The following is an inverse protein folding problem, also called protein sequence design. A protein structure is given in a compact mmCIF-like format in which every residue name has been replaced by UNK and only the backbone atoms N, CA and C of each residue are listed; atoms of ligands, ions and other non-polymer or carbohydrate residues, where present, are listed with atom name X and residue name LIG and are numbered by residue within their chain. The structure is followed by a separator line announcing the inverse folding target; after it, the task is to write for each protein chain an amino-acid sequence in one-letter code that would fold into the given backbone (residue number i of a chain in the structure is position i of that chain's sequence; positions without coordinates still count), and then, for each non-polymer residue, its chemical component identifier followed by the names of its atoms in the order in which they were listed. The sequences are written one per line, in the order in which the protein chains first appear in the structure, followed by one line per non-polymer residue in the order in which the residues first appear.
data_IF_148171343209
#
_entry.id   IF_148171343209
#
_cell.length_a   1.000
_cell.length_b   1.000
_cell.length_c   1.000
_cell.angle_alpha   90.00
_cell.angle_beta   90.00
_cell.angle_gamma   90.00
#
_symmetry.space_group_name_H-M   'P 1'
#
loop_
_entity.id
_entity.type
_entity.pdbx_description
1 polymer ?
#
# COMPACT_ATOMS: atom_id res chain seq x y z
N UNK A 1 2.41 -20.28 4.26
CA UNK A 1 1.62 -20.20 3.00
C UNK A 1 0.48 -20.49 3.24
N UNK A 2 -0.67 -19.68 2.99
CA UNK A 2 -1.81 -19.68 3.19
C UNK A 2 -2.72 -21.27 3.11
N UNK A 3 -3.26 -21.34 3.91
CA UNK A 3 -3.66 -23.12 3.84
C UNK A 3 -5.08 -22.70 2.86
N UNK A 4 -5.18 -22.83 1.73
CA UNK A 4 -5.84 -22.78 0.45
C UNK A 4 -7.38 -23.72 1.27
N UNK A 5 -7.39 -24.63 2.00
CA UNK A 5 -8.67 -25.46 2.56
C UNK A 5 -9.40 -24.71 4.28
N UNK A 6 -9.13 -23.88 4.50
CA UNK A 6 -9.28 -23.26 6.08
C UNK A 6 -10.20 -22.34 5.36
N UNK A 7 -11.64 -22.54 6.90
CA UNK A 7 -12.63 -21.54 6.79
C UNK A 7 -12.17 -20.36 6.28
N UNK A 8 -10.74 -19.48 6.71
CA UNK A 8 -10.44 -18.66 6.74
C UNK A 8 -10.37 -17.84 5.23
N UNK A 9 -9.94 -18.97 4.50
CA UNK A 9 -9.56 -18.82 3.34
C UNK A 9 -10.86 -18.40 2.48
N UNK A 10 -11.92 -19.32 2.40
CA UNK A 10 -13.00 -19.51 2.08
C UNK A 10 -14.10 -18.02 2.42
N UNK A 11 -14.13 -17.72 3.31
CA UNK A 11 -14.43 -16.58 4.02
C UNK A 11 -13.90 -15.58 3.40
N UNK A 12 -12.60 -15.21 2.92
CA UNK A 12 -12.51 -14.30 2.66
C UNK A 12 -12.11 -13.77 1.34
N UNK A 13 -12.30 -14.52 0.28
CA UNK A 13 -12.80 -15.12 -0.87
C UNK A 13 -14.24 -14.76 -1.60
N UNK A 14 -15.09 -15.37 -0.53
CA UNK A 14 -16.84 -14.73 -0.59
C UNK A 14 -16.69 -13.42 -0.45
N UNK A 15 -16.13 -12.83 0.82
CA UNK A 15 -16.15 -11.46 0.72
C UNK A 15 -16.15 -10.52 -0.15
N UNK A 16 -14.21 -11.31 -0.81
CA UNK A 16 -13.92 -10.49 -2.45
C UNK A 16 -14.55 -10.37 -3.21
N UNK A 17 -15.46 -11.59 -3.67
CA UNK A 17 -16.33 -11.75 -4.83
C UNK A 17 -17.58 -11.05 -4.76
N UNK A 18 -17.54 -10.47 -3.07
CA UNK A 18 -19.11 -9.85 -2.77
C UNK A 18 -19.45 -8.40 -3.43
N UNK A 19 -18.21 -7.78 -3.24
CA UNK A 19 -18.21 -6.60 -4.05
C UNK A 19 -16.96 -5.99 -3.89
N UNK A 20 -16.53 -5.22 -5.28
CA UNK A 20 -15.03 -4.63 -5.33
C UNK A 20 -14.37 -3.63 -4.35
N UNK A 21 -15.31 -2.93 -3.39
CA UNK A 21 -15.07 -2.24 -2.34
C UNK A 21 -14.62 -3.24 -1.17
N UNK A 22 -14.96 -4.40 -0.94
CA UNK A 22 -14.33 -5.57 -0.23
C UNK A 22 -13.32 -6.09 -0.37
N UNK A 23 -12.89 -6.05 -1.65
CA UNK A 23 -11.54 -6.75 -2.15
C UNK A 23 -10.54 -5.27 -2.32
N UNK A 24 -11.10 -3.92 -2.51
CA UNK A 24 -10.01 -3.22 -1.94
C UNK A 24 -9.80 -2.60 -0.41
N UNK A 25 -10.50 -3.37 0.56
CA UNK A 25 -10.51 -2.94 1.72
C UNK A 25 -9.33 -3.90 2.17
N UNK A 26 -10.04 -5.24 1.48
CA UNK A 26 -8.99 -6.38 2.10
C UNK A 26 -7.13 -6.17 1.80
N UNK A 27 -7.33 -5.34 0.54
CA UNK A 27 -5.97 -5.10 0.08
C UNK A 27 -5.20 -4.00 0.99
N UNK A 28 -5.63 -3.32 1.57
CA UNK A 28 -5.56 -1.73 1.75
C UNK A 28 -5.70 -2.27 3.45
N UNK A 29 -5.93 -3.19 3.84
CA UNK A 29 -5.97 -4.17 5.00
C UNK A 29 -4.49 -4.74 5.51
N UNK A 30 -3.83 -5.05 4.35
CA UNK A 30 -2.56 -5.57 4.44
C UNK A 30 -1.46 -4.78 5.40
N UNK A 31 -1.39 -4.51 6.38
CA UNK A 31 -0.20 -4.05 7.22
C UNK A 31 0.68 -3.67 6.66
N UNK A 32 1.44 -2.31 6.56
CA UNK A 32 2.04 -1.67 6.07
C UNK A 32 1.58 -0.77 4.79
N UNK A 33 0.51 -1.37 3.58
CA UNK A 33 0.38 -1.32 2.38
C UNK A 33 0.10 0.14 2.64
N UNK A 34 -0.87 0.86 2.98
CA UNK A 34 -1.44 2.21 3.28
C UNK A 34 -0.09 3.14 3.37
N UNK A 35 0.76 3.02 4.44
CA UNK A 35 1.62 3.97 4.91
C UNK A 35 3.06 4.05 3.81
N UNK A 36 2.85 2.86 3.02
CA UNK A 36 4.07 2.82 2.31
C UNK A 36 3.48 3.38 1.13
N UNK A 37 2.25 3.70 0.64
CA UNK A 37 1.43 4.36 -0.35
C UNK A 37 1.69 5.95 0.25
N UNK A 38 1.10 6.35 1.54
CA UNK A 38 1.57 8.08 1.90
C UNK A 38 2.87 8.22 1.76
N UNK A 39 3.90 7.57 2.79
CA UNK A 39 5.69 7.97 2.36
C UNK A 39 5.98 8.32 1.02
N UNK A 40 5.10 7.39 0.01
CA UNK A 40 5.81 7.68 -1.55
C UNK A 40 4.87 8.93 -1.56
N UNK A 41 3.69 9.40 -1.28
CA UNK A 41 3.18 10.95 -1.66
C UNK A 41 4.19 11.59 -1.18
N UNK A 42 4.30 11.65 0.38
CA UNK A 42 5.63 11.99 1.00
C UNK A 42 6.79 12.62 0.19
N UNK A 43 7.31 11.72 -0.67
CA UNK A 43 8.44 12.14 -1.45
C UNK A 43 9.48 10.84 -1.24
N UNK A 44 9.14 10.29 -0.19
CA UNK A 44 10.07 9.33 0.16
C UNK A 44 10.01 8.21 -1.40
N UNK A 45 10.93 8.34 -2.50
CA UNK A 45 10.83 8.03 -3.27
C UNK A 45 11.45 6.42 -3.74
N UNK A 46 12.81 6.51 -2.77
CA UNK A 46 13.29 5.35 -2.58
C UNK A 46 13.28 4.20 -1.65
N UNK A 47 13.71 2.92 -1.94
CA UNK A 47 13.65 2.10 -1.25
C UNK A 47 14.49 2.24 0.35
N UNK A 48 15.57 3.20 0.67
CA UNK A 48 16.28 3.25 1.64
C UNK A 48 15.29 4.37 2.53
N UNK A 49 15.10 5.37 1.96
CA UNK A 49 14.33 6.26 2.13
C UNK A 49 12.69 6.25 3.03
N UNK A 50 12.47 4.88 2.12
CA UNK A 50 11.03 4.54 2.90
C UNK A 50 11.67 3.46 3.79
N UNK A 51 12.72 2.80 3.93
CA UNK A 51 13.18 2.19 5.16
C UNK A 51 13.57 3.32 6.26
N UNK A 52 13.78 4.55 6.18
CA UNK A 52 14.65 5.16 7.39
C UNK A 52 13.12 5.63 7.79
N UNK A 53 12.23 5.95 6.90
CA UNK A 53 11.26 6.75 7.42
C UNK A 53 9.71 5.72 7.91
N UNK A 54 10.25 4.53 7.32
CA UNK A 54 9.19 3.31 8.29
C UNK A 54 10.46 2.70 9.18
N UNK A 55 10.66 3.03 10.11
CA UNK A 55 11.57 2.44 10.81
C UNK A 55 11.02 0.51 11.40
N UNK A 56 10.02 0.18 11.62
CA UNK A 56 9.81 -0.75 11.86
C UNK A 56 9.36 -1.90 10.73
N UNK A 57 9.19 -1.71 9.27
CA UNK A 57 8.89 -2.49 8.44
C UNK A 57 10.28 -3.39 8.45
N UNK A 58 9.84 -4.71 7.78
CA UNK A 58 10.98 -5.41 7.72
C UNK A 58 10.88 -5.22 6.24
N UNK A 59 12.41 -5.50 5.49
CA UNK A 59 13.04 -5.42 4.40
C UNK A 59 11.54 -6.53 3.00
N UNK A 60 11.53 -7.53 3.51
CA UNK A 60 10.66 -8.58 3.02
C UNK A 60 9.54 -8.11 2.60
N UNK A 61 8.84 -7.03 3.43
CA UNK A 61 7.21 -7.04 3.83
C UNK A 61 7.66 -5.43 2.59
N UNK A 62 8.11 -4.34 2.83
CA UNK A 62 8.41 -3.61 2.00
C UNK A 62 8.39 -4.07 0.72
N UNK A 63 8.75 -4.64 0.63
CA UNK A 63 9.68 -4.82 -1.03
C UNK A 63 8.24 -5.72 -1.39
N UNK A 64 7.50 -6.16 -0.49
CA UNK A 64 6.08 -7.20 -0.78
C UNK A 64 5.06 -6.04 -1.13
N UNK A 65 4.77 -4.98 0.10
CA UNK A 65 4.24 -3.68 -0.29
C UNK A 65 4.23 -3.14 -1.59
N UNK A 66 5.33 -2.63 -2.01
CA UNK A 66 5.93 -2.04 -3.10
C UNK A 66 5.58 -2.90 -4.55
N UNK A 67 5.64 -4.34 -4.15
CA UNK A 67 5.17 -5.40 -5.56
C UNK A 67 3.63 -5.06 -5.42
N UNK A 68 2.76 -5.45 -4.50
CA UNK A 68 1.25 -5.38 -4.41
C UNK A 68 0.89 -3.98 -5.09
N UNK A 69 1.32 -2.58 -4.75
CA UNK A 69 1.28 -1.50 -4.95
C UNK A 69 1.10 -1.10 -6.38
N UNK A 70 2.42 -1.71 -6.93
CA UNK A 70 2.95 -1.78 -8.73
C UNK A 70 1.82 -2.88 -9.48
N UNK A 71 1.51 -4.07 -9.04
CA UNK A 71 0.74 -5.04 -9.65
C UNK A 71 -0.90 -4.23 -9.28
N UNK A 72 -1.44 -3.43 -8.42
CA UNK A 72 -2.52 -2.91 -8.80
C UNK A 72 -2.65 -1.42 -9.36
N UNK A 73 -1.35 -1.14 -10.12
CA UNK A 73 -0.88 0.24 -10.55
C UNK A 73 -1.38 1.00 -9.77
N UNK A 74 -0.99 0.54 -8.35
CA UNK A 74 -1.23 2.64 -7.89
C UNK A 74 0.09 3.05 -7.89
N UNK A 75 1.68 2.46 -7.94
CA UNK A 75 2.54 2.47 -8.19
C UNK A 75 3.26 2.51 -9.36
N UNK A 76 4.02 3.20 -9.47
CA UNK A 76 5.16 3.24 -10.80
C UNK A 76 6.74 2.96 -10.44
N UNK A 77 7.64 1.69 -10.88
CA UNK A 77 8.73 1.74 -9.78
C UNK A 77 9.78 2.01 -11.65
N UNK A 78 10.04 3.03 -11.45
CA UNK A 78 11.62 3.89 -12.68
C UNK A 78 12.45 3.41 -12.12
N UNK A 79 13.31 2.59 -13.29
CA UNK A 79 14.59 2.32 -13.46
C UNK A 79 15.14 3.41 -13.97
N UNK A 80 16.12 4.53 -13.20
CA UNK A 80 16.81 5.18 -14.36
C UNK A 80 18.26 4.42 -14.71
N UNK A 81 18.20 4.26 -15.79
CA UNK A 81 19.31 2.92 -16.40
C UNK A 81 20.08 3.68 -17.01
N UNK A 82 19.77 5.08 -17.12
CA UNK A 82 20.79 6.58 -17.75
C UNK A 82 21.82 6.86 -16.43
N UNK A 83 21.70 6.52 -15.25
CA UNK A 83 22.70 7.40 -14.46
C UNK A 83 23.47 5.95 -13.71
N UNK A 84 24.85 6.16 -13.39
CA UNK A 84 25.53 5.45 -13.05
C UNK A 84 26.07 6.12 -11.51
N UNK A 85 25.13 5.43 -10.16
CA UNK A 85 25.12 3.95 -10.22
C UNK A 85 23.16 4.25 -10.42
N UNK A 86 22.90 2.83 -10.90
CA UNK A 86 21.50 2.13 -11.37
C UNK A 86 20.60 2.65 -9.87
N UNK A 87 19.61 3.71 -10.32
CA UNK A 87 18.38 4.17 -8.90
C UNK A 87 17.09 3.76 -9.59
N UNK A 88 16.59 3.00 -8.40
CA UNK A 88 15.45 3.05 -8.26
C UNK A 88 14.66 3.75 -8.07
N UNK A 89 13.46 4.35 -8.37
CA UNK A 89 12.54 5.15 -7.86
C UNK A 89 11.07 4.46 -7.89
N UNK A 90 10.21 5.00 -7.23
CA UNK A 90 8.83 5.10 -6.93
C UNK A 90 7.97 6.28 -6.86
N UNK A 91 6.96 5.98 -7.70
CA UNK A 91 6.09 7.45 -8.03
C UNK A 91 4.90 6.50 -7.70
N UNK A 92 3.89 7.80 -7.18
CA UNK A 92 1.87 7.40 -7.22
C UNK A 92 2.00 7.28 -8.84
N UNK A 93 0.79 6.61 -9.33
CA UNK A 93 0.40 6.83 -10.44
C UNK A 93 -0.97 7.40 -10.69
N UNK A 94 -1.69 8.28 -11.41
CA UNK A 94 -3.31 9.18 -11.14
C UNK A 94 -4.29 8.28 -10.74
N UNK A 95 -4.04 7.02 -10.46
CA UNK A 95 -4.88 6.04 -9.96
C UNK A 95 -4.39 5.80 -8.57
N UNK A 96 -3.36 6.12 -8.02
CA UNK A 96 -2.67 6.11 -6.65
C UNK A 96 -2.58 7.23 -5.66
N UNK A 97 -2.72 7.90 -6.91
CA UNK A 97 -2.66 9.65 -6.09
C UNK A 97 -4.38 9.88 -5.79
N UNK A 98 -5.39 9.50 -6.54
CA UNK A 98 -6.67 9.47 -6.62
C UNK A 98 -7.25 8.73 -5.22
N UNK A 99 -6.47 7.41 -4.85
CA UNK A 99 -6.72 6.10 -3.70
C UNK A 99 -6.11 6.75 -2.50
N UNK A 100 -5.07 7.98 -2.41
CA UNK A 100 -4.40 9.02 -1.60
C UNK A 100 -5.47 9.66 -1.02
N UNK A 101 -5.65 10.41 -1.97
CA UNK A 101 -7.01 11.64 -1.40
C UNK A 101 -8.25 10.82 -0.78
N UNK A 102 -8.64 10.14 -1.45
CA UNK A 102 -9.78 9.32 -0.42
C UNK A 102 -9.31 8.73 0.68
N UNK A 103 -8.24 8.19 0.75
CA UNK A 103 -8.18 7.49 1.99
C UNK A 103 -7.60 8.75 2.99
N UNK A 104 -7.37 9.68 2.78
CA UNK A 104 -7.19 11.46 3.72
C UNK A 104 -8.45 11.57 3.96
N UNK A 105 -9.55 11.56 3.50
CA UNK A 105 -10.41 11.78 3.54
C UNK A 105 -11.40 10.96 4.33
N UNK A 106 -11.02 9.65 4.50
CA UNK A 106 -10.93 8.36 5.72
C UNK A 106 -10.52 8.75 7.10
N UNK A 107 -9.33 9.16 6.89
CA UNK A 107 -8.26 9.56 8.26
C UNK A 107 -9.34 10.97 8.49
N UNK A 108 -9.42 11.58 7.73
CA UNK A 108 -10.35 12.98 8.56
C UNK A 108 -11.52 12.98 8.57
N UNK A 109 -12.47 11.77 8.54
CA UNK A 109 -13.57 11.58 8.79
C UNK A 109 -13.55 10.98 10.49
N UNK A 110 -12.27 10.04 10.61
CA UNK A 110 -11.69 9.34 11.73
C UNK A 110 -11.78 9.84 12.79
N UNK A 111 -11.34 10.85 12.45
CA UNK A 111 -10.50 12.02 13.73
C UNK A 111 -11.45 12.67 14.15
N UNK A 112 -12.01 13.19 12.55
CA UNK A 112 -13.91 14.00 13.92
C UNK A 112 -14.95 13.62 14.04
N UNK A 113 -15.28 12.61 13.61
CA UNK A 113 -16.16 12.10 13.98
C UNK A 113 -16.00 10.48 14.92
N UNK A 114 -15.38 9.88 14.66
CA UNK A 114 -15.55 8.54 15.54
C UNK A 114 -14.62 8.53 16.36
N UNK A 115 -13.33 8.80 16.22
CA UNK A 115 -12.04 9.55 17.82
C UNK A 115 -11.81 7.80 17.97
N UNK A 116 -11.49 7.13 17.15
CA UNK A 116 -10.67 5.72 17.15
C UNK A 116 -9.33 6.07 17.57
N UNK A 117 -8.74 7.02 18.01
CA UNK A 117 -7.79 6.61 18.80
C UNK A 117 -7.63 6.73 20.37
N UNK A 118 -7.81 5.80 20.86
CA UNK A 118 -7.28 5.32 22.69
C UNK A 118 -5.73 4.80 22.48
#
# INVERSE_FOLDING_TARGET
MRKLSSTNYYNQTFLEEKCALNELIHLLSKRWLTEVLFSIEEGNNRFSSLKEDLEHISDNILADRLKLLEQHKLITRNDNFREIPVRVEYSLTPIGEKLSEMLDGLCKFSENEMKLAD
#
